data_IF_822114872906
#
_entry.id   IF_822114872906
#
_cell.length_a   1.000
_cell.length_b   1.000
_cell.length_c   1.000
_cell.angle_alpha   90.00
_cell.angle_beta   90.00
_cell.angle_gamma   90.00
#
_symmetry.space_group_name_H-M   'P 1'
#
loop_
_entity.id
_entity.type
_entity.pdbx_description
1 polymer ?
#
# COMPACT_ATOMS: atom_id res chain seq x y z
N UNK A 1 -22.21 -10.38 -25.10
CA UNK A 1 -20.83 -10.93 -23.95
C UNK A 1 -21.21 -10.18 -22.64
N UNK A 2 -21.71 -10.46 -21.87
CA UNK A 2 -22.12 -9.93 -20.13
C UNK A 2 -20.94 -9.43 -19.60
N UNK A 3 -20.64 -8.05 -19.83
CA UNK A 3 -20.03 -7.60 -18.87
C UNK A 3 -20.24 -7.47 -17.95
N UNK A 4 -19.61 -8.57 -16.73
CA UNK A 4 -20.22 -8.05 -15.07
C UNK A 4 -19.81 -7.06 -14.99
N UNK A 5 -20.72 -5.83 -14.80
CA UNK A 5 -20.79 -4.88 -14.04
C UNK A 5 -21.34 -5.31 -12.85
N UNK A 6 -19.78 -5.39 -12.06
CA UNK A 6 -19.41 -4.80 -10.59
C UNK A 6 -20.13 -3.91 -10.04
N UNK A 7 -21.16 -3.93 -9.39
CA UNK A 7 -22.19 -3.20 -8.71
C UNK A 7 -21.46 -1.78 -8.17
N UNK A 8 -21.58 -0.49 -8.63
CA UNK A 8 -20.71 0.89 -8.37
C UNK A 8 -20.38 0.80 -6.80
N UNK A 9 -21.52 0.30 -6.05
CA UNK A 9 -21.19 0.21 -4.36
C UNK A 9 -20.48 -0.48 -3.85
N UNK A 10 -19.74 -1.91 -4.97
CA UNK A 10 -18.52 -2.71 -4.38
C UNK A 10 -17.15 -1.71 -4.98
N UNK A 11 -16.97 -1.50 -6.03
CA UNK A 11 -15.83 -0.30 -6.30
C UNK A 11 -15.73 1.13 -5.59
N UNK A 12 -17.13 1.68 -5.22
CA UNK A 12 -16.49 2.61 -3.84
C UNK A 12 -15.96 2.36 -2.56
N UNK A 13 -16.71 0.65 -1.93
CA UNK A 13 -15.71 0.49 -1.12
C UNK A 13 -14.72 -0.12 -0.87
N UNK A 14 -14.45 -0.83 -2.44
CA UNK A 14 -13.12 -1.50 -2.39
C UNK A 14 -11.96 -0.08 -2.18
N UNK A 15 -12.53 1.43 -2.88
CA UNK A 15 -11.26 2.52 -2.53
C UNK A 15 -11.28 3.36 -1.33
N UNK A 16 -12.85 2.80 -0.41
CA UNK A 16 -12.16 3.53 0.69
C UNK A 16 -11.80 2.47 1.58
N UNK A 17 -11.46 1.35 1.63
CA UNK A 17 -10.87 0.10 2.35
C UNK A 17 -9.57 0.30 2.14
N UNK A 18 -8.98 0.80 0.48
CA UNK A 18 -7.60 1.15 0.31
C UNK A 18 -7.37 2.44 0.49
N UNK A 19 -7.92 3.93 0.78
CA UNK A 19 -7.69 4.99 0.87
C UNK A 19 -7.40 4.91 3.03
N UNK A 20 -8.75 4.24 3.10
CA UNK A 20 -8.60 4.13 4.52
C UNK A 20 -7.47 3.29 5.29
N UNK A 21 -6.90 2.29 4.83
CA UNK A 21 -6.12 0.97 5.27
C UNK A 21 -4.88 2.12 6.22
N UNK A 22 -4.82 1.80 7.32
CA UNK A 22 -3.68 2.46 8.67
C UNK A 22 -2.78 1.01 9.14
N UNK A 23 -2.03 1.35 9.25
CA UNK A 23 -1.17 0.67 10.37
C UNK A 23 -1.45 0.64 11.63
N UNK A 24 -1.48 -0.90 11.84
CA UNK A 24 -2.13 -1.14 13.32
C UNK A 24 -1.39 -1.18 14.45
N UNK A 25 -1.70 -0.56 15.40
CA UNK A 25 -0.86 -0.43 16.33
C UNK A 25 -0.36 -1.65 17.09
N UNK A 26 0.77 -2.26 16.99
CA UNK A 26 1.47 -3.33 16.95
C UNK A 26 1.57 -4.15 15.67
N UNK A 27 1.52 -3.76 14.67
CA UNK A 27 1.01 -4.19 13.25
C UNK A 27 2.89 -4.39 12.58
N UNK A 28 3.99 -5.19 12.75
CA UNK A 28 4.94 -5.02 11.86
C UNK A 28 5.00 -4.46 10.44
N UNK A 29 5.45 -4.23 9.92
CA UNK A 29 5.62 -2.95 8.17
C UNK A 29 5.65 -4.61 7.27
N UNK A 30 6.06 -5.41 7.44
CA UNK A 30 5.92 -6.83 6.78
C UNK A 30 4.02 -6.77 6.80
N UNK A 31 3.78 -7.32 8.13
CA UNK A 31 2.37 -7.60 8.37
C UNK A 31 1.60 -6.59 7.68
N UNK A 32 2.10 -5.30 8.14
CA UNK A 32 1.06 -4.53 6.97
C UNK A 32 1.08 -4.19 5.37
N UNK A 33 2.23 -4.29 5.33
CA UNK A 33 2.77 -4.52 3.54
C UNK A 33 1.78 -6.09 3.07
N UNK A 34 1.87 -7.25 3.82
CA UNK A 34 1.22 -8.28 3.12
C UNK A 34 -0.52 -7.73 3.33
N UNK A 35 -1.54 -7.41 4.57
CA UNK A 35 -2.53 -6.94 4.43
C UNK A 35 -2.81 -5.51 3.00
N UNK A 36 -2.44 -4.63 3.05
CA UNK A 36 -2.10 -3.76 1.60
C UNK A 36 -2.20 -4.78 0.32
N UNK A 37 -1.10 -6.05 0.04
CA UNK A 37 -1.27 -6.13 -1.28
C UNK A 37 -2.39 -6.87 -1.39
N UNK A 38 -3.06 -7.75 -0.10
CA UNK A 38 -3.88 -8.68 -0.21
C UNK A 38 -5.69 -7.75 -0.52
N UNK A 39 -5.62 -6.88 -0.32
CA UNK A 39 -6.30 -5.85 -0.74
C UNK A 39 -6.55 -5.67 -1.92
N UNK A 40 -4.95 -5.16 -2.46
CA UNK A 40 -4.96 -4.80 -3.91
C UNK A 40 -5.26 -5.59 -5.22
N UNK A 41 -5.06 -7.13 -4.32
CA UNK A 41 -5.44 -8.24 -5.28
C UNK A 41 -6.68 -9.11 -5.08
N UNK A 42 -7.21 -8.62 -4.08
CA UNK A 42 -8.78 -8.82 -4.06
C UNK A 42 -9.59 -8.15 -5.59
N UNK A 43 -8.83 -7.24 -5.79
CA UNK A 43 -9.90 -6.03 -6.86
C UNK A 43 -9.02 -6.03 -7.83
N UNK A 44 -8.80 -6.72 -9.14
CA UNK A 44 -7.43 -6.65 -10.14
C UNK A 44 -8.05 -5.38 -10.98
N UNK A 45 -9.43 -5.02 -11.00
CA UNK A 45 -9.99 -3.94 -11.68
C UNK A 45 -10.62 -2.93 -10.78
N UNK A 46 -9.18 -2.48 -10.38
CA UNK A 46 -9.42 -1.06 -9.80
C UNK A 46 -9.34 0.32 -9.94
N UNK A 47 -8.92 0.31 -10.91
CA UNK A 47 -8.68 1.63 -12.30
C UNK A 47 -7.99 2.70 -11.03
N UNK A 48 -7.36 2.25 -10.19
CA UNK A 48 -6.77 2.72 -9.34
C UNK A 48 -4.91 2.74 -9.49
N UNK A 49 -4.30 3.81 -10.20
CA UNK A 49 -3.31 4.11 -10.55
C UNK A 49 -2.20 3.52 -9.23
N UNK A 50 -0.81 3.12 -9.66
CA UNK A 50 0.22 2.35 -8.62
C UNK A 50 0.79 3.42 -7.43
N UNK A 51 0.99 4.79 -8.31
CA UNK A 51 1.32 6.24 -7.62
C UNK A 51 0.14 6.30 -6.69
N UNK A 52 -0.82 6.24 -6.77
CA UNK A 52 -2.44 6.46 -5.96
C UNK A 52 -2.09 5.42 -5.31
N UNK A 53 -1.59 4.07 -5.08
CA UNK A 53 -1.60 3.23 -4.45
C UNK A 53 -0.93 3.45 -3.56
N UNK A 54 0.52 3.75 -3.94
CA UNK A 54 1.69 3.90 -3.12
C UNK A 54 1.46 4.91 -2.19
N UNK A 55 0.63 6.29 -2.71
CA UNK A 55 0.30 7.22 -1.59
C UNK A 55 -0.63 6.63 -0.40
N UNK A 56 -1.02 5.83 -0.74
CA UNK A 56 -2.51 5.35 0.41
C UNK A 56 -1.88 4.70 0.98
N UNK A 57 -1.09 3.85 0.82
CA UNK A 57 -0.06 3.09 1.56
C UNK A 57 0.83 4.09 2.47
N UNK A 58 1.69 4.77 2.12
CA UNK A 58 2.32 5.68 2.82
C UNK A 58 1.55 6.86 4.09
N UNK A 59 0.51 7.04 3.65
CA UNK A 59 -0.51 7.79 4.60
C UNK A 59 -1.36 7.22 5.59
N UNK A 60 -0.92 5.98 5.32
CA UNK A 60 -1.63 4.79 6.25
C UNK A 60 -0.57 4.40 7.33
N UNK A 61 0.94 4.39 6.92
CA UNK A 61 1.53 3.76 7.75
C UNK A 61 2.00 4.83 9.29
N UNK A 62 2.58 3.76 10.13
CA UNK A 62 3.14 4.89 11.60
C UNK A 62 3.82 5.94 11.36
N UNK A 63 4.22 6.83 12.18
CA UNK A 63 5.29 7.59 12.24
C UNK A 63 6.66 7.32 12.01
N UNK A 64 6.76 6.49 12.59
CA UNK A 64 8.12 5.88 12.71
C UNK A 64 8.57 4.87 11.27
N UNK A 65 7.35 3.88 10.47
CA UNK A 65 7.49 3.46 9.70
C UNK A 65 7.91 4.68 8.17
N UNK A 66 7.16 5.50 8.24
CA UNK A 66 6.94 6.58 7.43
C UNK A 66 8.84 7.45 7.70
N UNK A 67 9.06 7.43 8.50
CA UNK A 67 10.31 8.03 8.85
C UNK A 67 11.36 7.41 8.95
N UNK A 68 11.36 6.29 8.80
CA UNK A 68 12.50 4.83 8.51
C UNK A 68 12.50 4.81 6.53
N UNK A 69 10.94 5.07 5.89
CA UNK A 69 11.03 5.02 4.96
C UNK A 69 11.65 6.14 3.93
N UNK A 70 11.70 7.39 4.32
CA UNK A 70 12.34 8.50 3.91
C UNK A 70 13.31 9.16 4.10
N UNK A 71 14.39 7.74 5.28
CA UNK A 71 15.57 7.97 5.23
C UNK A 71 16.38 6.93 4.41
N UNK A 72 15.23 5.78 4.21
CA UNK A 72 15.74 5.04 3.16
C UNK A 72 16.15 5.44 1.96
N UNK A 73 14.48 5.94 1.10
CA UNK A 73 14.89 6.25 0.20
C UNK A 73 15.41 8.01 -0.16
N UNK A 74 16.41 8.17 0.42
CA UNK A 74 16.93 9.32 0.83
C UNK A 74 16.33 10.24 0.29
N UNK A 75 14.80 10.80 0.98
CA UNK A 75 14.43 11.70 0.30
C UNK A 75 12.82 11.32 0.55
N UNK A 76 11.90 11.85 -0.33
CA UNK A 76 10.73 11.82 0.14
C UNK A 76 10.30 10.20 -1.29
N UNK A 77 9.52 9.53 -0.75
CA UNK A 77 9.13 8.79 -1.31
C UNK A 77 8.32 8.72 -3.12
N UNK A 78 7.19 9.82 -2.98
CA UNK A 78 6.67 10.48 -3.86
C UNK A 78 7.51 11.10 -5.29
N UNK A 79 9.20 10.68 -5.24
CA UNK A 79 9.88 11.51 -6.12
C UNK A 79 10.54 9.77 -6.49
N UNK A 80 10.08 8.93 -6.32
CA UNK A 80 10.57 8.05 -6.71
C UNK A 80 9.64 6.77 -7.53
N UNK A 81 10.24 6.65 -9.08
CA UNK A 81 9.06 5.52 -9.94
C UNK A 81 8.56 4.30 -8.79
N UNK A 82 7.05 4.08 -9.13
CA UNK A 82 6.37 2.97 -8.05
C UNK A 82 7.30 1.40 -8.24
N UNK A 83 7.83 0.94 -9.40
CA UNK A 83 8.87 -0.34 -8.90
C UNK A 83 10.09 0.21 -7.98
N UNK A 84 10.65 1.21 -8.00
CA UNK A 84 11.51 1.62 -6.72
C UNK A 84 11.06 1.64 -5.42
N UNK A 85 10.02 2.37 -5.22
CA UNK A 85 9.05 2.37 -4.00
C UNK A 85 8.67 0.91 -3.52
N UNK A 86 8.29 -0.17 -4.22
CA UNK A 86 7.67 -1.34 -4.08
C UNK A 86 9.11 -1.94 -3.45
N UNK A 87 9.92 -1.79 -4.82
CA UNK A 87 11.35 -2.53 -3.98
C UNK A 87 12.01 -1.88 -2.61
N UNK A 88 11.68 -0.97 -2.51
CA UNK A 88 12.59 -0.49 -1.20
C UNK A 88 11.23 -0.78 -0.13
N UNK A 89 9.76 -0.82 -0.29
CA UNK A 89 8.96 -1.39 0.88
C UNK A 89 9.37 -2.95 1.20
N UNK A 90 9.12 -3.73 0.15
CA UNK A 90 9.61 -5.16 0.33
C UNK A 90 10.70 -5.51 0.71
N UNK A 91 11.65 -5.02 0.56
CA UNK A 91 13.27 -4.77 1.46
C UNK A 91 13.20 -4.54 2.66
N UNK A 92 12.21 -3.30 3.49
CA UNK A 92 12.21 -3.02 4.79
C UNK A 92 11.44 -3.77 5.14
N UNK A 93 9.90 -4.35 4.59
CA UNK A 93 8.99 -5.51 5.16
C UNK A 93 10.06 -6.44 5.38
N UNK A 94 10.63 -7.30 4.61
CA UNK A 94 11.67 -8.44 4.84
C UNK A 94 12.55 -8.05 6.14
N UNK A 95 12.92 -7.03 6.29
CA UNK A 95 14.06 -6.85 7.18
C UNK A 95 12.64 -6.88 8.55
N UNK A 96 12.10 -6.34 8.90
CA UNK A 96 11.16 -6.34 9.81
C UNK A 96 10.41 -7.64 10.32
N UNK A 97 10.58 -8.65 9.25
CA UNK A 97 9.83 -9.70 9.72
C UNK A 97 10.96 -10.57 10.29
N UNK A 98 12.40 -10.20 10.65
CA UNK A 98 13.67 -11.03 10.92
C UNK A 98 13.84 -10.69 12.23
N UNK A 99 13.17 -9.43 12.69
CA UNK A 99 12.87 -9.33 14.50
C UNK A 99 11.72 -9.16 15.05
#
# INVERSE_FOLDING_TARGET
>A
FLEKIFPASRTTTIRKDISGIRQLSGESLYEYWERFKKICASYPHHQISEKLLLQYFYEGLSNMERSMIDAASGGALGDMTPTEAINLIEKMASNSQQF
#
